data_IF_005162912239
#
_entry.id   IF_005162912239
#
_cell.length_a   1.000
_cell.length_b   1.000
_cell.length_c   1.000
_cell.angle_alpha   90.00
_cell.angle_beta   90.00
_cell.angle_gamma   90.00
#
_symmetry.space_group_name_H-M   'P 1'
#
loop_
_entity.id
_entity.type
_entity.pdbx_description
1 polymer ?
#
# COMPACT_ATOMS: atom_id res chain seq x y z
N UNK A 1 -4.69 12.18 -8.29
CA UNK A 1 -4.13 11.69 -6.86
C UNK A 1 -3.70 10.64 -7.16
N UNK A 2 -2.66 10.28 -5.97
CA UNK A 2 -1.35 9.42 -6.33
C UNK A 2 -2.04 7.97 -5.16
N UNK A 3 -2.11 6.91 -6.00
CA UNK A 3 -2.58 5.65 -5.22
C UNK A 3 -1.61 4.48 -5.98
N UNK A 4 -1.42 3.74 -4.63
CA UNK A 4 -0.55 2.48 -4.53
C UNK A 4 -1.17 1.53 -4.61
N UNK A 5 -0.96 0.37 -5.22
CA UNK A 5 -1.17 -0.52 -5.97
C UNK A 5 -1.23 -1.79 -5.34
N UNK A 6 -1.01 -2.72 -4.28
CA UNK A 6 -0.71 -3.63 -4.21
C UNK A 6 -0.95 -4.95 -4.90
N UNK A 7 -0.11 -5.36 -5.02
CA UNK A 7 -0.43 -6.91 -5.79
C UNK A 7 -0.38 -8.11 -5.50
N UNK A 8 -1.21 -9.19 -4.69
CA UNK A 8 -1.05 -10.02 -3.60
C UNK A 8 -1.38 -11.18 -5.09
N UNK A 9 -0.44 -11.91 -4.89
CA UNK A 9 -0.81 -12.83 -6.25
C UNK A 9 -1.01 -14.06 -4.92
N UNK A 10 -2.53 -14.98 -5.53
CA UNK A 10 -2.82 -15.91 -5.30
C UNK A 10 -2.03 -17.23 -4.73
N UNK A 11 -2.48 -18.06 -4.27
CA UNK A 11 -1.93 -19.60 -4.11
C UNK A 11 -1.13 -19.83 -4.86
N UNK A 12 0.57 -19.44 -4.71
CA UNK A 12 1.57 -19.81 -6.19
C UNK A 12 1.55 -21.38 -6.24
N UNK A 13 1.33 -21.69 -7.19
CA UNK A 13 1.73 -23.67 -7.64
C UNK A 13 3.39 -23.68 -6.69
N UNK A 14 3.86 -24.89 -6.80
CA UNK A 14 5.10 -25.41 -6.44
C UNK A 14 6.02 -24.62 -7.45
N UNK A 15 5.68 -24.14 -8.41
CA UNK A 15 6.91 -23.48 -9.53
C UNK A 15 7.02 -22.00 -9.08
N UNK A 16 6.47 -20.93 -7.90
CA UNK A 16 6.12 -19.92 -7.81
C UNK A 16 5.24 -19.19 -8.98
N UNK A 17 4.04 -20.02 -9.90
CA UNK A 17 3.55 -19.47 -10.33
C UNK A 17 2.15 -18.97 -10.23
N UNK A 18 1.49 -17.92 -10.67
CA UNK A 18 -0.29 -17.85 -10.57
C UNK A 18 -0.65 -18.81 -11.58
N UNK A 19 -1.44 -19.46 -11.42
CA UNK A 19 -2.15 -19.98 -12.60
C UNK A 19 -2.94 -19.17 -13.29
N UNK A 20 -2.31 -19.31 -14.59
CA UNK A 20 -3.72 -18.27 -15.08
C UNK A 20 -3.14 -16.98 -15.63
N UNK A 21 -2.17 -16.16 -15.18
CA UNK A 21 -1.66 -15.04 -15.74
C UNK A 21 -0.53 -14.85 -16.37
N UNK A 22 -0.49 -15.04 -17.64
CA UNK A 22 1.13 -14.85 -18.93
C UNK A 22 1.37 -14.10 -18.44
N UNK A 23 2.81 -14.16 -18.97
CA UNK A 23 3.62 -12.64 -19.46
C UNK A 23 2.71 -12.08 -20.19
N UNK A 24 2.14 -12.49 -21.07
CA UNK A 24 1.39 -11.13 -21.96
C UNK A 24 0.51 -10.71 -21.39
N UNK A 25 -0.21 -10.95 -20.25
CA UNK A 25 -1.39 -10.52 -19.94
C UNK A 25 -0.46 -9.24 -18.75
N UNK A 26 0.32 -9.53 -18.20
CA UNK A 26 1.35 -8.80 -17.55
C UNK A 26 2.07 -7.56 -18.24
N UNK A 27 2.71 -7.32 -19.75
CA UNK A 27 2.89 -6.55 -20.44
C UNK A 27 2.18 -6.23 -21.34
N UNK A 28 0.79 -6.88 -21.49
CA UNK A 28 -0.50 -6.10 -22.43
C UNK A 28 -0.66 -4.96 -20.85
N UNK A 29 -1.07 -5.25 -19.78
CA UNK A 29 -1.42 -4.08 -18.56
C UNK A 29 -0.09 -3.03 -18.48
N UNK A 30 1.07 -3.50 -18.35
CA UNK A 30 2.27 -2.35 -18.24
C UNK A 30 2.29 -1.11 -18.97
N UNK A 31 1.98 -1.61 -20.86
CA UNK A 31 1.85 -1.14 -21.77
C UNK A 31 0.54 0.12 -21.36
N UNK A 32 -0.80 -0.59 -21.33
CA UNK A 32 -2.04 -0.06 -21.03
C UNK A 32 -1.71 1.61 -20.18
N UNK A 33 -1.18 1.30 -18.82
CA UNK A 33 -1.11 1.89 -17.86
C UNK A 33 0.24 2.70 -17.98
N UNK A 34 1.06 2.37 -18.83
CA UNK A 34 2.13 3.58 -19.87
C UNK A 34 1.21 4.59 -20.68
N UNK A 35 0.95 3.75 -21.75
CA UNK A 35 -0.07 4.68 -22.53
C UNK A 35 -0.78 5.66 -22.41
N UNK A 36 -1.38 4.98 -20.97
CA UNK A 36 -2.48 6.31 -20.56
C UNK A 36 -1.95 7.20 -19.77
N UNK A 37 -0.78 7.34 -19.50
CA UNK A 37 0.11 8.05 -18.88
C UNK A 37 -0.03 8.22 -17.35
N UNK A 38 -0.37 7.02 -17.08
CA UNK A 38 -1.10 7.16 -15.35
C UNK A 38 0.20 6.38 -14.22
N UNK A 39 1.34 6.16 -14.83
CA UNK A 39 2.38 5.25 -13.93
C UNK A 39 3.07 6.34 -13.66
N UNK A 40 3.28 6.40 -12.07
CA UNK A 40 4.25 6.86 -11.52
C UNK A 40 5.62 5.99 -11.42
N UNK A 41 5.07 5.29 -10.57
CA UNK A 41 6.05 3.93 -10.50
C UNK A 41 5.79 2.79 -10.55
N UNK A 42 6.72 1.63 -10.68
CA UNK A 42 6.26 -0.03 -10.26
C UNK A 42 7.05 -0.92 -10.37
N UNK A 43 7.63 -1.78 -9.39
CA UNK A 43 8.65 -2.84 -9.74
C UNK A 43 7.79 -3.83 -9.24
N UNK A 44 8.13 -5.12 -9.82
CA UNK A 44 8.00 -6.89 -9.70
C UNK A 44 9.21 -6.59 -8.23
N UNK A 45 8.68 -7.87 -7.32
CA UNK A 45 9.26 -8.83 -6.45
C UNK A 45 9.68 -9.66 -6.76
N UNK A 46 11.03 -9.85 -6.58
CA UNK A 46 11.61 -10.87 -6.23
C UNK A 46 11.00 -11.99 -5.65
N UNK A 47 11.08 -13.28 -5.49
CA UNK A 47 11.03 -14.41 -4.78
C UNK A 47 10.96 -14.30 -3.41
N UNK A 48 9.98 -14.65 -2.44
CA UNK A 48 9.48 -14.26 -1.44
C UNK A 48 10.97 -15.08 -0.88
N UNK A 49 11.38 -16.29 -0.97
CA UNK A 49 12.60 -16.77 -0.59
C UNK A 49 13.88 -15.77 0.00
N UNK A 50 13.83 -14.82 -0.97
CA UNK A 50 14.44 -13.45 -0.48
C UNK A 50 14.44 -12.39 0.06
N UNK A 51 13.34 -12.94 0.59
CA UNK A 51 12.80 -11.66 1.60
C UNK A 51 13.50 -11.57 2.75
N UNK A 52 14.06 -10.39 3.28
CA UNK A 52 14.96 -10.23 4.92
C UNK A 52 14.13 -9.22 5.67
N UNK A 53 13.49 -9.89 7.31
CA UNK A 53 12.39 -8.76 7.77
C UNK A 53 13.70 -8.27 8.80
N UNK A 54 13.16 -7.02 9.23
CA UNK A 54 14.14 -6.19 9.88
C UNK A 54 12.69 -5.65 10.98
N UNK A 55 12.88 -6.45 12.28
CA UNK A 55 12.56 -5.37 13.44
C UNK A 55 13.13 -4.74 14.46
N UNK A 56 12.68 -3.61 14.60
CA UNK A 56 13.88 -3.06 16.03
C UNK A 56 12.60 -2.79 17.01
N UNK A 57 13.37 -3.57 18.37
CA UNK A 57 12.13 -2.91 19.85
C UNK A 57 12.35 -1.50 20.24
N UNK A 58 11.58 -1.50 21.06
CA UNK A 58 11.50 -0.14 21.89
C UNK A 58 12.80 0.20 22.56
N UNK A 59 13.23 -0.89 22.81
CA UNK A 59 14.95 -1.04 23.30
C UNK A 59 16.09 -0.15 22.38
N UNK A 60 15.39 -0.32 20.92
CA UNK A 60 16.38 -0.27 20.07
C UNK A 60 17.72 -1.14 19.55
N UNK A 61 17.02 -2.67 19.83
CA UNK A 61 17.68 -3.86 19.53
C UNK A 61 16.83 -4.45 18.19
N UNK A 62 17.95 -4.23 17.47
CA UNK A 62 17.64 -4.92 16.17
C UNK A 62 17.37 -6.36 16.04
N UNK A 63 16.11 -6.90 15.56
CA UNK A 63 16.32 -8.39 14.98
C UNK A 63 15.92 -8.68 13.18
N UNK A 64 16.96 -9.34 13.10
CA UNK A 64 16.79 -9.35 11.09
C UNK A 64 16.28 -11.38 11.30
N UNK A 65 15.28 -11.71 10.42
CA UNK A 65 15.04 -12.72 10.08
C UNK A 65 15.03 -12.63 9.02
N UNK A 66 15.75 -13.83 8.25
CA UNK A 66 15.50 -14.40 6.72
C UNK A 66 14.63 -15.52 6.76
N UNK A 67 13.56 -15.61 5.89
CA UNK A 67 12.84 -16.11 4.65
C UNK A 67 11.71 -16.16 4.41
N UNK A 68 10.37 -16.62 4.27
CA UNK A 68 9.20 -16.13 3.96
C UNK A 68 8.71 -16.02 5.18
N UNK A 69 7.67 -14.64 4.86
CA UNK A 69 7.04 -14.65 6.04
C UNK A 69 5.86 -15.64 6.55
N UNK A 70 6.35 -16.28 8.17
CA UNK A 70 5.47 -17.24 8.58
C UNK A 70 3.98 -17.47 8.51
N UNK A 71 3.30 -16.11 7.90
CA UNK A 71 1.95 -16.09 8.37
C UNK A 71 1.20 -15.28 7.15
N UNK A 72 2.16 -15.04 5.96
CA UNK A 72 1.05 -14.58 5.07
C UNK A 72 0.92 -15.67 3.81
N UNK A 73 -1.09 -15.88 4.17
CA UNK A 73 -1.47 -16.58 3.15
C UNK A 73 -1.49 -15.88 1.53
N UNK A 74 -1.50 -14.97 1.53
CA UNK A 74 -0.78 -13.99 0.03
C UNK A 74 0.13 -13.18 -0.26
N UNK A 75 0.75 -13.51 -1.16
CA UNK A 75 2.18 -13.70 -0.87
C UNK A 75 2.35 -11.57 -2.30
N UNK A 76 3.08 -10.84 -1.36
CA UNK A 76 3.03 -9.21 -2.20
C UNK A 76 4.12 -10.04 -3.43
N UNK A 77 3.57 -10.14 -4.41
CA UNK A 77 4.54 -9.99 -6.10
C UNK A 77 4.88 -9.17 -6.61
N UNK A 78 4.35 -7.33 -6.37
CA UNK A 78 4.49 -6.18 -6.80
C UNK A 78 4.05 -5.42 -6.63
N UNK A 79 4.44 -4.60 -6.51
CA UNK A 79 3.55 -2.75 -6.46
C UNK A 79 3.50 -2.34 -7.67
N UNK A 80 2.41 -1.02 -7.94
CA UNK A 80 2.35 0.18 -8.67
C UNK A 80 1.90 1.34 -8.10
N UNK A 81 2.07 2.44 -8.58
CA UNK A 81 1.97 3.63 -8.15
C UNK A 81 1.26 4.35 -9.46
N UNK A 82 -0.03 4.95 -9.52
CA UNK A 82 -0.60 5.85 -10.39
C UNK A 82 -1.33 6.62 -10.13
N UNK A 83 -1.22 7.90 -11.26
CA UNK A 83 -1.82 9.23 -11.24
C UNK A 83 -3.43 9.19 -11.27
N UNK A 84 -4.07 9.17 -10.95
CA UNK A 84 -5.56 9.15 -11.05
C UNK A 84 -6.56 9.68 -10.49
N UNK A 85 -7.60 10.47 -11.50
CA UNK A 85 -8.42 11.61 -10.86
C UNK A 85 -8.98 11.16 -9.37
N UNK A 86 -9.39 10.28 -9.00
CA UNK A 86 -10.06 9.45 -7.76
C UNK A 86 -9.68 8.06 -7.89
N UNK A 87 -10.37 7.45 -5.99
CA UNK A 87 -10.17 5.99 -5.95
C UNK A 87 -11.27 5.53 -6.85
N UNK A 88 -12.46 5.86 -7.43
CA UNK A 88 -13.02 5.16 -8.45
C UNK A 88 -12.27 4.92 -9.47
N UNK A 89 -11.09 5.54 -10.10
CA UNK A 89 -10.66 5.39 -11.55
C UNK A 89 -9.20 4.21 -11.02
N UNK A 90 -8.87 4.67 -9.77
CA UNK A 90 -8.03 3.56 -9.37
C UNK A 90 -8.21 2.21 -9.07
N UNK A 91 -9.51 2.25 -8.37
CA UNK A 91 -9.97 0.36 -8.61
C UNK A 91 -10.16 0.30 -9.95
N UNK A 92 -10.43 0.70 -10.80
CA UNK A 92 -11.05 0.52 -12.29
C UNK A 92 -9.39 -0.36 -12.66
N UNK A 93 -8.65 0.33 -12.96
CA UNK A 93 -7.43 -0.16 -13.28
C UNK A 93 -6.85 -0.93 -12.07
N UNK A 94 -7.19 -0.97 -11.13
CA UNK A 94 -6.82 -2.61 -10.18
C UNK A 94 -7.31 -3.92 -9.99
N UNK A 95 -8.27 -3.54 -10.72
CA UNK A 95 -9.55 -4.68 -11.11
C UNK A 95 -9.21 -5.30 -12.82
N UNK A 96 -8.22 -4.14 -13.58
CA UNK A 96 -7.93 -4.75 -14.75
C UNK A 96 -6.76 -5.38 -14.77
N UNK A 97 -5.71 -5.39 -13.68
CA UNK A 97 -4.47 -5.82 -13.24
C UNK A 97 -4.76 -7.25 -13.20
N UNK A 98 -4.18 -8.10 -13.99
CA UNK A 98 -3.80 -9.35 -14.09
C UNK A 98 -4.02 -10.21 -12.24
N UNK A 99 -3.21 -9.56 -11.82
CA UNK A 99 -2.83 -10.10 -10.30
C UNK A 99 -4.19 -9.34 -9.52
N UNK A 100 -4.95 -8.90 -9.63
CA UNK A 100 -6.75 -9.34 -9.56
C UNK A 100 -7.64 -10.47 -9.47
N UNK A 101 -6.89 -11.39 -10.72
CA UNK A 101 -7.56 -12.69 -10.86
C UNK A 101 -7.16 -14.06 -10.56
N UNK A 102 -7.87 -14.88 -10.63
CA UNK A 102 -7.58 -16.07 -9.99
C UNK A 102 -6.75 -16.53 -8.70
N UNK A 103 -7.55 -15.63 -7.97
CA UNK A 103 -7.63 -15.71 -6.57
C UNK A 103 -5.96 -14.79 -5.74
N UNK A 104 -5.82 -14.32 -6.85
CA UNK A 104 -5.25 -12.62 -6.20
C UNK A 104 -5.94 -11.55 -6.18
N UNK A 105 -5.20 -10.48 -5.33
CA UNK A 105 -6.23 -9.48 -5.18
C UNK A 105 -4.89 -8.33 -5.27
N UNK A 106 -5.86 -6.84 -5.29
CA UNK A 106 -4.82 -5.53 -5.55
C UNK A 106 -5.49 -4.92 -4.57
N UNK A 107 -4.67 -4.23 -3.54
CA UNK A 107 -5.13 -3.71 -2.35
C UNK A 107 -4.19 -2.21 -2.56
N UNK A 108 -5.57 -1.16 -3.01
CA UNK A 108 -5.63 0.23 -3.48
C UNK A 108 -5.13 0.95 -2.44
N UNK A 109 -4.33 2.08 -1.94
CA UNK A 109 -4.23 3.10 -1.08
C UNK A 109 -3.69 3.74 -1.26
N UNK A 110 -4.58 5.18 -1.27
CA UNK A 110 -3.89 6.89 -1.32
C UNK A 110 -2.55 7.00 -0.76
N UNK A 111 -1.85 7.18 -2.03
CA UNK A 111 -0.61 7.69 -1.64
C UNK A 111 -0.40 9.69 -0.55
N UNK A 112 0.12 8.84 0.59
CA UNK A 112 0.34 10.91 1.49
C UNK A 112 1.26 11.22 1.02
N UNK A 113 0.90 12.24 1.09
CA UNK A 113 2.66 13.46 0.81
C UNK A 113 2.96 13.28 2.38
N UNK A 114 4.32 12.90 2.62
CA UNK A 114 4.91 13.20 3.38
C UNK A 114 5.69 14.24 3.41
N UNK A 115 4.68 15.18 4.31
CA UNK A 115 4.97 16.76 3.78
C UNK A 115 4.51 17.62 4.75
N UNK A 116 5.18 17.45 6.00
CA UNK A 116 4.50 18.69 7.52
C UNK A 116 3.52 17.59 8.40
N UNK A 117 3.54 18.26 9.60
CA UNK A 117 2.74 18.55 11.01
C UNK A 117 1.58 19.20 10.76
N UNK A 118 -0.01 18.29 10.48
CA UNK A 118 -0.62 19.03 10.43
C UNK A 118 -1.94 19.01 9.64
N UNK A 119 -2.19 17.95 8.20
CA UNK A 119 -3.22 18.18 7.58
C UNK A 119 -3.64 16.49 7.91
N UNK A 120 -3.83 15.88 9.01
CA UNK A 120 -5.08 15.04 9.15
C UNK A 120 -6.60 15.58 8.98
N UNK A 121 -7.26 15.69 7.98
CA UNK A 121 -8.49 16.21 7.63
C UNK A 121 -9.15 15.67 8.14
N UNK A 122 -9.95 15.27 9.00
CA UNK A 122 -10.89 14.95 9.66
C UNK A 122 -11.86 15.58 10.01
N UNK A 123 -12.74 15.48 8.91
CA UNK A 123 -14.09 16.51 9.07
C UNK A 123 -15.18 16.66 9.84
N UNK A 124 -15.08 15.52 10.94
CA UNK A 124 -15.62 15.89 12.08
C UNK A 124 -15.46 15.89 13.28
N UNK A 125 -14.83 16.89 13.70
CA UNK A 125 -14.62 16.53 15.07
C UNK A 125 -16.05 18.69 15.40
N UNK A 126 -16.57 18.46 15.54
CA UNK A 126 -17.19 19.96 15.99
C UNK A 126 -16.75 20.07 17.78
N UNK A 127 -16.63 21.69 16.97
CA UNK A 127 -15.47 22.23 18.29
C UNK A 127 -16.12 22.91 19.52
N UNK A 128 -15.33 21.77 20.40
CA UNK A 128 -15.02 22.65 21.76
C UNK A 128 -14.70 24.28 22.37
N UNK A 129 -15.84 24.70 21.63
CA UNK A 129 -15.14 26.18 22.23
C UNK A 129 -14.88 26.83 23.28
N UNK A 130 -13.60 27.60 23.72
CA UNK A 130 -13.14 27.82 24.92
C UNK A 130 -13.73 29.00 25.98
N UNK A 131 -13.24 28.32 26.84
CA UNK A 131 -13.67 29.44 28.11
C UNK A 131 -13.30 29.26 29.49
N UNK A 132 -12.58 29.59 30.11
CA UNK A 132 -11.86 30.65 30.79
C UNK A 132 -10.83 30.81 31.61
N UNK A 133 -9.73 31.52 31.42
CA UNK A 133 -8.63 32.29 32.12
C UNK A 133 -9.27 32.76 33.50
N UNK A 134 -8.53 32.79 34.68
CA UNK A 134 -8.86 33.45 35.76
C UNK A 134 -8.15 32.76 36.89
N UNK A 135 -6.85 32.83 37.35
CA UNK A 135 -5.86 33.70 37.59
C UNK A 135 -6.58 33.56 39.30
N UNK A 136 -5.39 33.13 39.89
CA UNK A 136 -5.15 32.48 41.40
C UNK A 136 -5.89 33.90 42.74
N UNK A 137 -6.22 33.53 43.66
CA UNK A 137 -6.07 34.37 44.99
C UNK A 137 -5.48 33.79 46.51
N UNK A 138 -4.91 34.36 46.85
CA UNK A 138 -4.16 34.20 48.35
C UNK A 138 -5.18 33.55 49.27
N UNK A 139 -4.37 33.18 50.47
CA UNK A 139 -4.46 33.81 51.80
C UNK A 139 -6.11 33.03 52.64
N UNK A 140 -5.30 32.28 54.16
CA UNK A 140 -6.32 32.11 54.95
C UNK A 140 -6.15 31.15 55.88
#
# INVERSE_FOLDING_TARGET
MKYMLLIHSGAVDEQGGAPQCTVEDWMAYDKDVREAGILVSGESLADLVTATTVRVSPAGERTVTDGPFAETRELLGGFLVIDVPDLDAALDWAARCPGARDGGSVVVRPVADFGGPGDSGDPQSPGASGGSRGSGDFGG
#
